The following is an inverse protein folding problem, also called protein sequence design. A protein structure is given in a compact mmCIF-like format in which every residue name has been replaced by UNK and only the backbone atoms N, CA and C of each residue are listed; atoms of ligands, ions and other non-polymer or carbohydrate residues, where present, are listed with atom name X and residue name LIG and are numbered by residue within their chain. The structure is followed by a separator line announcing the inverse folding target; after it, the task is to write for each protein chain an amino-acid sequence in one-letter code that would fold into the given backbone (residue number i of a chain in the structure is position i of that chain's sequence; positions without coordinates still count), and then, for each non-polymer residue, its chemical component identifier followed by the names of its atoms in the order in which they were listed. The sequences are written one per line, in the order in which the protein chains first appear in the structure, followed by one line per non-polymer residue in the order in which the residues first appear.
data_IF_418798578739
#
_entry.id   IF_418798578739
#
_cell.length_a   1.000
_cell.length_b   1.000
_cell.length_c   1.000
_cell.angle_alpha   90.00
_cell.angle_beta   90.00
_cell.angle_gamma   90.00
#
_symmetry.space_group_name_H-M   'P 1'
#
loop_
_entity.id
_entity.type
_entity.pdbx_description
1 polymer ?
#
# COMPACT_ATOMS: atom_id res chain seq x y z
N UNK A 1 -15.77 8.05 15.75
CA UNK A 1 -14.52 8.68 14.77
C UNK A 1 -13.57 8.57 14.99
N UNK A 2 -12.56 7.35 14.28
CA UNK A 2 -11.51 7.51 14.89
C UNK A 2 -10.63 8.55 14.35
N UNK A 3 -9.61 9.12 15.21
CA UNK A 3 -9.04 10.47 14.94
C UNK A 3 -7.91 10.13 13.98
N UNK A 4 -6.90 11.17 13.38
CA UNK A 4 -5.65 11.23 13.01
C UNK A 4 -4.92 10.44 14.07
N UNK A 5 -4.84 10.42 15.62
CA UNK A 5 -4.51 10.01 16.19
C UNK A 5 -4.05 8.38 16.57
N UNK A 6 -5.38 7.90 15.95
CA UNK A 6 -4.77 5.95 15.94
C UNK A 6 -4.12 5.68 14.93
N UNK A 7 -4.34 6.33 13.80
CA UNK A 7 -3.47 6.56 11.97
C UNK A 7 -1.85 6.89 12.59
N UNK A 8 -1.68 7.71 13.07
CA UNK A 8 0.18 7.97 13.83
C UNK A 8 0.50 7.26 14.46
N UNK A 9 -0.19 6.79 15.70
CA UNK A 9 0.74 5.83 16.35
C UNK A 9 1.12 4.63 16.01
N UNK A 10 0.54 4.09 15.05
CA UNK A 10 0.53 2.37 14.24
C UNK A 10 1.26 2.54 12.94
N UNK A 11 1.22 3.49 12.24
CA UNK A 11 1.72 3.66 10.60
C UNK A 11 3.07 3.31 10.76
N UNK A 12 3.56 4.28 12.04
CA UNK A 12 5.37 3.85 12.00
C UNK A 12 5.80 2.50 11.95
N UNK A 13 4.81 1.37 12.98
CA UNK A 13 5.23 0.38 13.66
C UNK A 13 4.80 -0.96 11.82
N UNK A 14 3.83 -0.09 11.07
CA UNK A 14 3.70 -0.24 9.79
C UNK A 14 4.98 -0.18 8.93
N UNK A 15 5.34 1.37 9.34
CA UNK A 15 6.44 0.63 7.78
C UNK A 15 7.42 -0.02 8.30
N UNK A 16 7.59 0.24 9.69
CA UNK A 16 9.36 -0.30 10.31
C UNK A 16 9.00 -2.22 9.91
N UNK A 17 8.04 -2.55 10.39
CA UNK A 17 7.64 -4.00 10.23
C UNK A 17 7.46 -4.63 8.23
N UNK A 18 7.01 -3.24 7.85
CA UNK A 18 7.05 -3.35 6.25
C UNK A 18 8.37 -4.21 5.64
N UNK A 19 9.69 -2.90 6.09
CA UNK A 19 10.61 -2.70 5.99
C UNK A 19 11.65 -3.91 6.75
N UNK A 20 11.42 -4.08 7.69
CA UNK A 20 12.06 -5.84 8.10
C UNK A 20 11.69 -6.94 7.45
N UNK A 21 10.54 -6.96 7.54
CA UNK A 21 9.64 -8.25 6.31
C UNK A 21 10.11 -7.84 4.74
N UNK A 22 10.17 -6.58 4.62
CA UNK A 22 10.82 -6.92 3.02
C UNK A 22 12.45 -7.32 3.12
N UNK A 23 13.36 -6.86 4.14
CA UNK A 23 14.52 -6.90 4.35
C UNK A 23 14.75 -8.99 4.12
N UNK A 24 13.87 -9.23 4.82
CA UNK A 24 14.17 -10.97 5.11
C UNK A 24 13.35 -11.28 3.89
N UNK A 25 12.46 -11.08 2.91
CA UNK A 25 12.29 -11.63 1.73
C UNK A 25 13.04 -11.70 0.49
N UNK A 26 13.89 -10.37 0.51
CA UNK A 26 14.30 -9.98 -0.17
C UNK A 26 15.82 -10.91 -0.12
N UNK A 27 16.35 -11.22 0.90
CA UNK A 27 17.37 -12.04 0.98
C UNK A 27 17.01 -13.55 0.80
N UNK A 28 15.64 -13.48 0.58
CA UNK A 28 15.64 -15.07 -0.04
C UNK A 28 15.70 -15.28 -1.80
N UNK A 29 16.41 -16.39 -2.23
CA UNK A 29 16.55 -16.86 -3.37
C UNK A 29 15.27 -16.59 -4.42
N UNK A 30 13.81 -16.56 -3.59
CA UNK A 30 13.07 -16.99 -4.17
C UNK A 30 11.72 -16.08 -3.81
N UNK A 31 12.34 -15.04 -4.38
CA UNK A 31 11.02 -13.80 -3.94
C UNK A 31 9.86 -13.70 -4.83
N UNK A 32 8.56 -14.09 -4.79
CA UNK A 32 8.03 -14.13 -5.84
C UNK A 32 7.25 -12.74 -5.74
N UNK A 33 6.45 -12.34 -4.11
CA UNK A 33 5.51 -11.34 -3.80
C UNK A 33 5.10 -11.42 -2.68
N UNK A 34 5.12 -10.30 -1.64
CA UNK A 34 4.53 -10.07 -0.51
C UNK A 34 3.43 -9.25 -0.30
N UNK A 35 2.84 -9.06 0.49
CA UNK A 35 1.84 -8.36 1.02
C UNK A 35 1.62 -8.05 2.82
N UNK A 36 1.75 -6.83 2.79
CA UNK A 36 1.18 -6.52 4.38
C UNK A 36 -0.09 -6.01 4.65
N UNK A 37 -1.26 -7.09 4.88
CA UNK A 37 -2.58 -6.04 5.24
C UNK A 37 -2.64 -5.84 6.34
N UNK A 38 -3.52 -4.38 6.51
CA UNK A 38 -4.10 -3.36 7.34
C UNK A 38 -5.05 -2.77 7.55
N UNK A 39 -5.68 -2.96 8.58
CA UNK A 39 -7.44 -2.27 8.45
C UNK A 39 -7.44 -0.80 9.00
N UNK A 40 -8.14 0.06 7.94
CA UNK A 40 -8.27 1.30 7.89
C UNK A 40 -9.18 1.71 8.54
N UNK A 41 -10.50 1.78 10.02
CA UNK A 41 -10.70 2.11 10.76
C UNK A 41 -11.39 3.65 10.36
N UNK A 42 -13.29 4.14 10.05
CA UNK A 42 -13.37 5.48 9.92
C UNK A 42 -12.69 5.74 8.30
N UNK A 43 -12.91 4.91 7.56
CA UNK A 43 -12.83 5.20 5.69
C UNK A 43 -14.18 4.36 5.17
N UNK A 44 -14.75 5.44 4.30
CA UNK A 44 -15.68 5.67 3.90
C UNK A 44 -15.80 4.31 2.21
N UNK A 45 -15.00 4.21 2.11
CA UNK A 45 -14.75 3.35 0.71
C UNK A 45 -13.93 2.08 0.55
N UNK A 46 -12.84 2.02 1.66
CA UNK A 46 -12.03 0.64 1.84
C UNK A 46 -12.28 0.16 3.30
N UNK A 47 -12.30 -1.44 3.17
CA UNK A 47 -12.18 -2.24 4.16
C UNK A 47 -10.88 -2.14 4.77
N UNK A 48 -10.01 -2.80 3.66
CA UNK A 48 -8.82 -3.22 3.87
C UNK A 48 -7.94 -2.65 2.86
N UNK A 49 -6.44 -1.99 3.56
CA UNK A 49 -5.56 -1.67 2.70
C UNK A 49 -4.10 -2.93 2.35
N UNK A 50 -3.68 -2.97 1.41
CA UNK A 50 -2.44 -3.95 1.30
C UNK A 50 -1.46 -2.88 0.84
N UNK A 51 0.17 -2.78 1.83
CA UNK A 51 1.23 -2.53 1.11
C UNK A 51 1.61 -4.23 0.14
N UNK A 52 1.60 -3.90 -1.01
CA UNK A 52 2.45 -5.36 -2.02
C UNK A 52 3.84 -4.67 -2.32
N UNK A 53 4.36 -5.59 -2.22
CA UNK A 53 6.13 -5.80 -2.86
C UNK A 53 6.01 -6.63 -3.89
N UNK A 54 6.07 -6.41 -4.80
CA UNK A 54 6.17 -7.79 -6.35
C UNK A 54 7.12 -7.28 -6.98
N UNK A 55 8.13 -8.40 -8.12
CA UNK A 55 8.96 -8.12 -9.09
C UNK A 55 8.63 -7.41 -9.91
N UNK A 56 9.21 -6.13 -10.38
CA UNK A 56 9.16 -5.42 -11.95
C UNK A 56 9.42 -6.45 -13.26
N UNK A 57 8.18 -6.68 -13.94
CA UNK A 57 7.97 -8.05 -15.08
C UNK A 57 9.17 -7.32 -15.97
N UNK A 58 9.65 -6.46 -16.17
CA UNK A 58 10.05 -5.27 -17.17
C UNK A 58 11.55 -5.63 -16.95
N UNK A 59 12.08 -5.58 -15.72
CA UNK A 59 13.03 -5.69 -14.52
C UNK A 59 13.56 -6.92 -13.38
N UNK A 60 14.09 -7.96 -13.99
CA UNK A 60 14.10 -8.89 -12.85
C UNK A 60 14.60 -8.48 -11.80
N UNK A 61 15.55 -7.29 -11.64
CA UNK A 61 16.07 -6.47 -10.40
C UNK A 61 15.39 -5.88 -9.43
N UNK A 62 14.69 -5.35 -10.25
CA UNK A 62 13.31 -4.12 -9.83
C UNK A 62 12.01 -4.72 -9.03
N UNK A 63 11.79 -4.03 -7.97
CA UNK A 63 10.66 -4.37 -6.99
C UNK A 63 9.66 -3.10 -7.45
N UNK A 64 8.82 -3.13 -7.22
CA UNK A 64 7.47 -2.36 -7.44
C UNK A 64 6.72 -2.08 -5.74
N UNK A 65 7.00 -1.17 -5.09
CA UNK A 65 6.18 -0.89 -3.83
C UNK A 65 4.87 -0.64 -4.58
N UNK A 66 3.54 -0.76 -4.05
CA UNK A 66 2.33 -0.32 -4.06
C UNK A 66 1.18 -0.93 -3.35
N UNK A 67 0.28 0.58 -3.00
CA UNK A 67 -0.86 0.57 -2.55
C UNK A 67 -2.19 -0.08 -2.89
N UNK A 68 -2.86 -0.97 -2.34
CA UNK A 68 -3.62 -1.08 -2.75
C UNK A 68 -5.16 -1.32 -1.95
N UNK A 69 -6.09 -0.84 -2.02
CA UNK A 69 -7.04 -0.52 -1.43
C UNK A 69 -8.41 -1.88 -2.13
N UNK A 70 -9.15 -2.59 -1.39
CA UNK A 70 -9.79 -3.35 -1.63
C UNK A 70 -11.61 -1.96 -1.28
N UNK A 71 -12.35 -2.04 -2.46
CA UNK A 71 -13.44 -0.94 -2.43
C UNK A 71 -14.44 -1.90 -2.69
N UNK A 72 -15.50 -1.75 -1.96
CA UNK A 72 -16.97 -1.90 -1.86
C UNK A 72 -17.38 -2.02 -3.35
N UNK A 73 -17.72 -2.13 -4.24
CA UNK A 73 -17.96 -2.36 -5.95
C UNK A 73 -19.32 -3.20 -5.91
N UNK A 74 -20.07 -2.45 -5.89
CA UNK A 74 -21.34 -3.29 -6.01
C UNK A 74 -21.35 -4.39 -7.58
N UNK A 75 -20.56 -4.16 -8.58
CA UNK A 75 -20.58 -5.28 -9.22
C UNK A 75 -19.52 -5.70 -9.41
N UNK A 76 -18.63 -5.93 -8.29
CA UNK A 76 -17.62 -6.72 -8.01
C UNK A 76 -16.65 -6.76 -7.01
N UNK A 77 -17.21 -7.71 -5.68
CA UNK A 77 -16.68 -7.72 -4.60
C UNK A 77 -15.19 -7.61 -4.20
N UNK A 78 -14.59 -7.98 -5.39
CA UNK A 78 -13.05 -8.20 -5.43
C UNK A 78 -12.28 -6.73 -6.39
N UNK A 79 -12.93 -5.65 -5.87
CA UNK A 79 -12.54 -4.64 -7.07
C UNK A 79 -11.27 -3.92 -6.40
N UNK A 80 -10.07 -3.62 -6.70
CA UNK A 80 -8.84 -3.29 -6.40
C UNK A 80 -8.55 -2.48 -6.61
N UNK A 81 -8.17 -0.89 -6.16
CA UNK A 81 -7.71 0.17 -6.84
C UNK A 81 -6.11 -0.28 -6.23
N UNK A 82 -5.55 0.25 -7.28
CA UNK A 82 -3.70 -0.23 -7.26
C UNK A 82 -3.37 1.18 -7.09
N UNK A 83 -2.44 2.13 -6.22
CA UNK A 83 -1.42 2.71 -6.40
C UNK A 83 0.20 2.54 -6.42
N UNK A 84 0.88 2.68 -7.54
CA UNK A 84 2.21 2.48 -7.29
C UNK A 84 2.76 4.15 -6.45
N UNK A 85 3.44 3.23 -5.73
CA UNK A 85 4.01 3.99 -4.59
C UNK A 85 6.14 4.61 -5.17
N UNK A 86 6.45 3.55 -5.07
CA UNK A 86 7.78 3.61 -5.64
C UNK A 86 8.26 2.57 -6.54
N UNK A 87 9.30 2.30 -7.41
CA UNK A 87 9.76 1.54 -8.42
C UNK A 87 11.43 1.44 -8.07
N UNK A 88 11.99 0.30 -7.57
CA UNK A 88 13.66 0.47 -7.71
C UNK A 88 14.06 -1.13 -7.38
N UNK A 89 15.43 -0.78 -7.20
CA UNK A 89 15.65 -2.19 -6.51
C UNK A 89 15.49 -2.60 -5.30
N UNK A 90 15.55 -3.59 -4.20
CA UNK A 90 15.59 -3.91 -2.90
C UNK A 90 15.57 -2.86 -2.39
N UNK A 91 17.22 -2.67 -2.44
CA UNK A 91 17.84 -1.54 -1.32
C UNK A 91 17.05 -0.24 -1.70
N UNK A 92 16.57 0.10 -2.89
CA UNK A 92 16.30 1.79 -2.99
C UNK A 92 14.66 1.58 -2.15
N UNK A 93 14.07 0.44 -2.51
CA UNK A 93 13.18 -0.07 -1.74
C UNK A 93 12.92 0.73 0.15
N UNK A 94 13.92 -0.36 0.27
CA UNK A 94 14.08 -0.42 1.64
C UNK A 94 14.64 0.63 2.20
N UNK A 95 15.56 2.02 1.44
CA UNK A 95 16.08 3.04 1.76
C UNK A 95 14.60 4.37 1.80
N UNK A 96 13.68 4.08 0.89
CA UNK A 96 12.46 4.82 0.70
C UNK A 96 11.19 4.74 1.98
N UNK A 97 11.45 3.17 2.52
CA UNK A 97 10.48 2.89 3.04
C UNK A 97 10.71 3.90 4.82
N UNK A 98 12.18 4.26 4.69
CA UNK A 98 12.94 4.10 6.36
C UNK A 98 12.86 5.93 5.98
N UNK A 99 12.59 6.60 5.17
CA UNK A 99 12.58 7.84 5.08
C UNK A 99 11.53 8.75 5.76
N UNK A 100 12.09 9.78 6.08
CA UNK A 100 10.84 10.64 7.23
C UNK A 100 9.75 10.68 6.43
N UNK A 101 10.14 11.26 4.94
CA UNK A 101 8.75 11.65 4.42
C UNK A 101 8.03 10.71 3.86
N UNK A 102 7.93 9.29 3.56
CA UNK A 102 7.54 8.39 2.95
C UNK A 102 6.12 8.05 3.93
N UNK A 103 6.06 8.41 5.02
CA UNK A 103 5.31 8.30 5.84
C UNK A 103 4.18 9.40 5.46
N UNK A 104 4.37 10.50 5.19
CA UNK A 104 3.32 11.60 4.88
C UNK A 104 3.18 11.51 3.54
N UNK A 105 3.97 10.90 2.54
CA UNK A 105 3.61 10.44 1.40
C UNK A 105 2.32 9.56 1.49
N UNK A 106 2.35 8.02 2.03
CA UNK A 106 1.43 7.00 2.22
C UNK A 106 0.14 7.81 2.86
N UNK A 107 0.51 8.35 3.26
CA UNK A 107 -0.91 9.24 4.34
C UNK A 107 -1.56 10.08 3.24
N UNK A 108 -0.83 10.60 2.81
CA UNK A 108 -1.07 12.10 1.29
C UNK A 108 -2.06 10.41 0.20
N UNK A 109 -1.45 9.48 -0.21
CA UNK A 109 -2.13 8.56 -1.07
C UNK A 109 -3.42 7.87 -0.55
N UNK A 110 -3.07 7.40 0.71
CA UNK A 110 -4.51 6.85 1.17
C UNK A 110 -5.66 8.01 1.23
N UNK A 111 -5.69 9.12 1.27
CA UNK A 111 -6.43 9.97 1.80
C UNK A 111 -6.75 10.68 0.55
N UNK A 112 -6.18 10.63 -0.49
CA UNK A 112 -6.64 10.67 -2.06
C UNK A 112 -7.01 9.40 -2.89
N UNK A 113 -7.00 8.18 -2.36
CA UNK A 113 -7.92 7.34 -2.33
C UNK A 113 -9.13 7.66 -1.92
N UNK A 114 -9.38 7.87 -0.71
CA UNK A 114 -10.40 7.78 0.27
C UNK A 114 -11.19 8.98 -1.06
N UNK A 115 -10.70 10.49 -1.05
CA UNK A 115 -11.22 11.44 -1.32
C UNK A 115 -11.49 11.07 -3.25
N UNK A 116 -10.93 10.04 -4.38
CA UNK A 116 -10.75 9.76 -5.41
C UNK A 116 -11.71 8.58 -5.88
N UNK A 117 -12.41 7.82 -4.84
CA UNK A 117 -13.20 6.74 -5.19
C UNK A 117 -14.71 6.92 -4.34
N UNK A 118 -14.90 8.00 -4.14
CA UNK A 118 -16.46 8.29 -3.99
C UNK A 118 -17.21 8.13 -4.85
N UNK A 119 -16.80 8.57 -6.17
CA UNK A 119 -17.25 8.79 -7.72
C UNK A 119 -17.97 7.14 -8.59
N UNK A 120 -18.85 6.46 -8.16
CA UNK A 120 -19.54 5.99 -9.49
C UNK A 120 -18.01 5.94 -10.57
N UNK A 121 -18.28 4.45 -10.53
CA UNK A 121 -17.53 3.82 -11.56
C UNK A 121 -18.56 4.52 -13.12
N UNK A 122 -18.16 4.48 -14.45
CA UNK A 122 -19.14 5.25 -15.09
C UNK A 122 -19.96 4.18 -15.80
N UNK A 123 -19.74 2.55 -15.16
CA UNK A 123 -20.86 1.08 -15.26
C UNK A 123 -21.67 0.91 -13.83
N UNK A 124 -21.33 1.84 -12.81
CA UNK A 124 -22.57 2.11 -12.11
C UNK A 124 -23.59 2.87 -12.14
N UNK A 125 -23.99 3.16 -13.06
CA UNK A 125 -25.01 3.54 -13.77
C UNK A 125 -25.98 2.60 -14.51
#
# INVERSE_FOLDING_TARGET
MVTEEFFNDNFYKLLEATAEYAETQMKSSAFEKFYISFDVPGRRNYEKLFLTFIPDNADSDRRIWRLEANVRARWNQEYVVRQRLFVGTGDEVLRYLRKPDAEEELKNVIRQLDESSGHEHPRDQ
#
